data_IF_956059380039
#
_entry.id   IF_956059380039
#
_cell.length_a   1.000
_cell.length_b   1.000
_cell.length_c   1.000
_cell.angle_alpha   90.00
_cell.angle_beta   90.00
_cell.angle_gamma   90.00
#
_symmetry.space_group_name_H-M   'P 1'
#
loop_
_entity.id
_entity.type
_entity.pdbx_description
1 polymer ?
#
# COMPACT_ATOMS: atom_id res chain seq x y z
N UNK A 1 6.38 9.62 -24.61
CA UNK A 1 6.38 7.61 -23.85
C UNK A 1 6.82 8.58 -22.23
N UNK A 2 5.52 8.02 -22.02
CA UNK A 2 5.53 8.03 -20.24
C UNK A 2 7.18 7.10 -19.86
N UNK A 3 7.46 7.59 -18.53
CA UNK A 3 8.74 7.02 -18.28
C UNK A 3 8.34 5.72 -16.94
N UNK A 4 9.18 4.80 -17.37
CA UNK A 4 9.03 3.43 -16.95
C UNK A 4 9.20 3.97 -15.04
N UNK A 5 8.36 2.95 -14.38
CA UNK A 5 8.22 3.03 -12.67
C UNK A 5 9.37 2.66 -12.76
N UNK A 6 10.12 3.27 -11.31
CA UNK A 6 11.41 2.83 -10.91
C UNK A 6 11.33 2.29 -9.50
N UNK A 7 12.67 2.01 -8.73
CA UNK A 7 12.77 1.76 -7.64
C UNK A 7 12.50 3.24 -6.97
N UNK A 8 13.02 4.57 -7.28
CA UNK A 8 12.91 5.36 -7.14
C UNK A 8 11.34 6.34 -7.15
N UNK A 9 10.69 5.92 -7.73
CA UNK A 9 9.31 6.16 -7.64
C UNK A 9 8.47 5.45 -6.45
N UNK A 10 8.58 4.29 -6.74
CA UNK A 10 8.05 3.06 -5.23
C UNK A 10 8.61 3.83 -4.05
N UNK A 11 9.96 4.29 -3.67
CA UNK A 11 10.24 4.93 -2.45
C UNK A 11 9.36 6.40 -2.19
N UNK A 12 9.29 7.01 -3.44
CA UNK A 12 8.42 8.00 -3.31
C UNK A 12 6.93 7.83 -3.11
N UNK A 13 6.31 6.95 -3.69
CA UNK A 13 5.12 6.11 -3.38
C UNK A 13 5.09 5.85 -1.78
N UNK A 14 5.79 5.43 -1.83
CA UNK A 14 6.20 4.54 -0.05
C UNK A 14 5.83 6.32 0.85
N UNK A 15 7.23 6.89 0.35
CA UNK A 15 7.01 8.33 1.30
C UNK A 15 5.55 8.81 1.18
N UNK A 16 5.10 8.60 0.53
CA UNK A 16 3.29 9.48 0.32
C UNK A 16 2.39 8.64 1.61
N UNK A 17 2.41 7.51 1.50
CA UNK A 17 1.73 6.99 2.31
C UNK A 17 2.47 7.03 3.95
N UNK A 18 3.77 7.13 4.30
CA UNK A 18 3.88 7.55 5.77
C UNK A 18 3.59 9.34 5.53
N UNK A 19 3.51 9.66 4.55
CA UNK A 19 3.28 11.13 5.01
C UNK A 19 1.49 11.51 4.97
N UNK A 20 1.05 10.45 4.68
CA UNK A 20 -0.36 10.46 4.83
C UNK A 20 -0.97 11.61 3.70
N UNK A 21 -0.22 11.25 3.01
CA UNK A 21 -0.63 12.02 1.27
C UNK A 21 -1.81 11.72 0.00
N UNK A 22 -2.83 11.71 0.25
CA UNK A 22 -4.01 10.81 -0.67
C UNK A 22 -3.55 11.69 -2.14
N UNK A 23 -3.10 12.90 -2.16
CA UNK A 23 -3.36 13.41 -3.45
C UNK A 23 -1.85 13.07 -4.14
N UNK A 24 -0.66 12.89 -3.36
CA UNK A 24 0.40 12.17 -3.96
C UNK A 24 0.43 11.11 -4.78
N UNK A 25 -0.17 9.82 -3.88
CA UNK A 25 -0.36 8.76 -3.71
C UNK A 25 -1.05 8.96 -5.45
N UNK A 26 -2.55 9.26 -5.12
CA UNK A 26 -3.11 9.13 -6.77
C UNK A 26 -2.13 9.82 -7.71
N UNK A 27 -1.32 10.52 -7.51
CA UNK A 27 -0.22 10.96 -8.64
C UNK A 27 0.56 9.60 -9.57
N UNK A 28 0.56 8.78 -8.87
CA UNK A 28 1.45 7.68 -9.12
C UNK A 28 0.15 6.87 -9.77
N UNK A 29 -1.11 7.11 -9.60
CA UNK A 29 -1.92 5.87 -10.16
C UNK A 29 -2.38 5.64 -11.47
N UNK A 30 -2.39 4.98 -12.52
CA UNK A 30 -3.28 4.73 -13.47
C UNK A 30 -4.96 5.11 -13.55
N UNK A 31 -5.31 5.68 -14.63
CA UNK A 31 -7.16 6.00 -14.30
C UNK A 31 -7.70 4.55 -14.41
N UNK A 32 -6.98 3.40 -14.66
CA UNK A 32 -7.56 2.43 -14.49
C UNK A 32 -7.28 1.33 -13.21
N UNK A 33 -6.60 2.35 -12.44
CA UNK A 33 -6.05 1.61 -11.71
C UNK A 33 -7.19 0.35 -10.43
N UNK A 34 -6.33 -0.33 -9.86
CA UNK A 34 -7.15 -1.25 -8.73
C UNK A 34 -6.38 -1.43 -7.90
N UNK A 35 -6.88 -1.58 -6.41
CA UNK A 35 -6.80 -1.79 -5.15
C UNK A 35 -6.87 -3.02 -4.95
N UNK A 36 -6.30 -3.87 -4.40
CA UNK A 36 -6.74 -5.11 -3.52
C UNK A 36 -6.02 -5.15 -2.18
N UNK A 37 -7.16 -5.08 -1.10
CA UNK A 37 -6.53 -5.38 0.25
C UNK A 37 -6.34 -6.49 0.64
N UNK A 38 -5.33 -6.51 1.76
CA UNK A 38 -5.13 -8.03 2.80
C UNK A 38 -5.69 -8.88 3.06
N UNK A 39 -7.37 -8.58 3.44
CA UNK A 39 -8.39 -8.75 3.71
C UNK A 39 -9.65 -8.33 3.59
N UNK A 40 -10.36 -9.48 2.91
CA UNK A 40 -11.64 -9.03 2.97
C UNK A 40 -12.32 -10.20 2.49
N UNK A 41 -13.97 -9.94 2.06
CA UNK A 41 -14.43 -11.72 1.75
C UNK A 41 -14.21 -12.22 0.26
N UNK A 42 -13.14 -11.74 -0.49
CA UNK A 42 -12.44 -12.29 -1.75
C UNK A 42 -11.32 -12.92 -1.43
N UNK A 43 -11.21 -14.20 -2.95
CA UNK A 43 -9.65 -14.59 -2.61
C UNK A 43 -8.70 -13.25 -2.54
N UNK A 44 -8.97 -12.10 -3.49
CA UNK A 44 -8.35 -11.04 -3.54
C UNK A 44 -8.31 -10.03 -2.64
N UNK A 45 -8.89 -10.43 -1.17
CA UNK A 45 -9.22 -9.14 -0.24
C UNK A 45 -10.79 -8.87 -0.72
N UNK A 46 -10.52 -7.28 -0.74
CA UNK A 46 -11.26 -6.48 -1.21
C UNK A 46 -10.85 -5.72 -2.18
N UNK A 47 -11.79 -5.70 -3.55
CA UNK A 47 -11.34 -4.85 -5.02
C UNK A 47 -11.55 -3.75 -4.87
N UNK A 48 -11.19 -2.65 -5.22
CA UNK A 48 -11.88 -1.61 -5.38
C UNK A 48 -11.14 -0.99 -6.95
N UNK A 49 -11.81 -0.90 -8.03
CA UNK A 49 -11.41 -0.61 -9.17
C UNK A 49 -12.03 1.17 -9.62
N UNK A 50 -11.14 1.78 -10.00
CA UNK A 50 -10.71 2.73 -10.79
C UNK A 50 -10.24 4.28 -9.58
N UNK A 51 -9.83 5.23 -10.08
CA UNK A 51 -9.65 6.30 -9.57
C UNK A 51 -10.66 6.97 -8.15
N UNK A 52 -11.45 7.07 -8.15
CA UNK A 52 -12.73 7.50 -7.12
C UNK A 52 -12.61 6.59 -5.92
N UNK A 53 -13.16 5.39 -6.09
CA UNK A 53 -12.86 4.34 -5.28
C UNK A 53 -11.55 3.75 -4.59
N UNK A 54 -10.45 4.04 -5.18
CA UNK A 54 -8.94 3.83 -4.50
C UNK A 54 -8.70 4.59 -4.03
N UNK A 55 -8.83 6.15 -3.97
CA UNK A 55 -8.56 6.96 -3.40
C UNK A 55 -9.63 6.87 -2.13
N UNK A 56 -10.47 6.74 -2.26
CA UNK A 56 -11.46 6.25 -0.67
C UNK A 56 -10.87 5.25 0.22
N UNK A 57 -10.31 4.42 -0.31
CA UNK A 57 -10.22 3.15 -0.47
C UNK A 57 -7.81 3.46 0.71
N UNK A 58 -8.01 4.02 0.14
CA UNK A 58 -6.29 4.50 0.25
C UNK A 58 -6.41 5.52 1.98
N UNK A 59 -7.41 6.07 1.66
CA UNK A 59 -7.38 7.07 2.59
C UNK A 59 -8.29 6.30 4.31
N UNK A 60 -8.61 5.11 3.98
CA UNK A 60 -9.77 4.58 4.90
C UNK A 60 -8.45 3.71 5.89
N UNK A 61 -7.41 3.42 5.03
CA UNK A 61 -5.84 3.34 5.75
C UNK A 61 -5.51 4.03 7.30
N UNK A 62 -5.47 5.20 7.10
CA UNK A 62 -5.42 6.39 8.13
C UNK A 62 -6.27 6.77 9.09
N UNK A 63 -7.34 6.48 8.37
CA UNK A 63 -8.82 6.45 9.59
C UNK A 63 -8.98 5.69 10.40
N UNK A 64 -8.24 4.33 9.85
CA UNK A 64 -8.31 2.98 10.84
C UNK A 64 -7.57 3.14 12.15
N UNK A 65 -6.10 4.00 11.06
CA UNK A 65 -4.72 3.57 12.24
C UNK A 65 -4.68 5.14 11.60
N UNK A 66 -4.43 5.96 12.76
CA UNK A 66 -4.19 7.10 12.37
C UNK A 66 -2.47 7.78 12.64
N UNK A 67 -1.85 6.86 13.32
CA UNK A 67 -0.76 6.66 13.07
C UNK A 67 0.24 5.84 12.34
N UNK A 68 -0.39 4.94 11.33
CA UNK A 68 -0.01 4.28 10.61
C UNK A 68 1.57 4.40 9.90
N UNK A 69 2.53 3.64 9.68
CA UNK A 69 3.90 3.98 9.29
C UNK A 69 4.03 2.98 8.18
N UNK A 70 4.59 2.52 7.44
CA UNK A 70 5.31 1.70 6.34
C UNK A 70 6.54 1.57 6.68
N UNK A 71 7.48 0.77 7.10
CA UNK A 71 8.97 1.06 7.90
C UNK A 71 9.82 0.11 7.20
N UNK A 72 10.87 0.13 6.99
CA UNK A 72 11.64 -0.63 6.67
C UNK A 72 11.73 -1.03 4.98
N UNK A 73 11.16 -0.09 3.99
CA UNK A 73 10.55 0.05 2.90
C UNK A 73 11.89 -0.70 1.93
N UNK A 74 11.70 -1.55 0.77
CA UNK A 74 12.59 -2.14 0.12
C UNK A 74 11.68 -2.26 -1.23
N UNK A 75 12.65 -1.93 -1.95
CA UNK A 75 12.08 -1.58 -3.54
C UNK A 75 12.24 -2.83 -4.60
N UNK A 76 11.69 -3.24 -5.37
CA UNK A 76 12.28 -4.39 -6.51
C UNK A 76 11.23 -3.90 -7.72
N UNK A 77 12.27 -3.25 -8.74
CA UNK A 77 11.05 -3.36 -10.24
C UNK A 77 11.53 -4.49 -11.25
N UNK A 78 10.96 -4.59 -12.30
CA UNK A 78 11.49 -5.73 -12.77
C UNK A 78 10.45 -5.20 -14.57
N UNK A 79 10.61 -4.78 -15.25
CA UNK A 79 10.03 -3.85 -16.03
C UNK A 79 7.87 -3.81 -15.76
N UNK A 80 7.79 -4.28 -16.10
CA UNK A 80 5.98 -4.05 -15.54
C UNK A 80 5.32 -4.64 -14.25
N UNK A 81 6.67 -5.12 -13.37
CA UNK A 81 6.20 -5.80 -12.33
C UNK A 81 7.12 -5.01 -11.10
N UNK A 82 6.08 -4.95 -10.04
CA UNK A 82 6.90 -4.32 -9.07
C UNK A 82 6.17 -5.23 -7.57
N UNK A 83 7.44 -4.54 -6.73
CA UNK A 83 7.19 -5.12 -5.45
C UNK A 83 7.93 -4.36 -4.42
N UNK A 84 7.22 -3.99 -2.78
CA UNK A 84 7.79 -3.44 -2.26
C UNK A 84 7.54 -4.07 -0.56
N UNK A 85 8.45 -4.25 -0.02
CA UNK A 85 8.31 -4.79 1.24
C UNK A 85 8.39 -3.49 2.45
N UNK A 86 7.45 -3.95 3.25
CA UNK A 86 7.42 -3.27 4.37
C UNK A 86 7.49 -4.05 6.05
N UNK A 87 7.04 -3.01 6.41
CA UNK A 87 6.84 -3.43 8.15
C UNK A 87 5.49 -2.41 8.44
N UNK A 88 4.66 -2.93 8.72
CA UNK A 88 3.32 -1.91 8.74
C UNK A 88 3.18 -1.78 10.41
N UNK A 89 3.19 -0.31 10.29
CA UNK A 89 3.34 -0.06 12.45
C UNK A 89 1.93 0.88 12.56
N UNK A 90 1.32 0.76 13.46
CA UNK A 90 0.28 1.47 14.32
C UNK A 90 0.23 1.26 15.86
N UNK A 91 -1.19 1.93 15.61
CA UNK A 91 -2.22 1.45 16.66
C UNK A 91 -3.47 1.30 16.38
N UNK A 92 -4.05 -0.16 16.37
CA UNK A 92 -5.15 -0.17 16.20
C UNK A 92 -6.68 0.58 17.15
N UNK A 93 -7.76 0.36 17.00
CA UNK A 93 -8.97 0.91 17.86
C UNK A 93 -8.68 0.00 18.92
N UNK A 94 -8.69 -0.37 19.33
CA UNK A 94 -8.50 -1.23 20.18
C UNK A 94 -7.32 -0.83 21.54
N UNK A 95 -6.57 0.13 20.83
CA UNK A 95 -5.11 0.95 21.56
C UNK A 95 -3.92 -0.44 21.53
N UNK A 96 -4.39 -1.48 20.69
CA UNK A 96 -3.47 -2.33 20.61
C UNK A 96 -2.29 -2.23 19.23
N UNK A 97 -0.90 -2.55 19.92
CA UNK A 97 0.22 -2.22 18.77
C UNK A 97 0.32 -3.02 17.47
N UNK A 98 0.02 -2.57 16.69
CA UNK A 98 0.40 -3.53 15.47
C UNK A 98 1.95 -3.61 14.72
N UNK A 99 2.40 -4.20 14.73
CA UNK A 99 3.71 -4.48 14.01
C UNK A 99 3.90 -5.74 13.03
N UNK A 100 3.73 -5.72 11.74
CA UNK A 100 3.50 -6.51 10.85
C UNK A 100 4.14 -6.81 9.23
N UNK A 101 4.86 -7.54 8.73
CA UNK A 101 5.46 -7.13 7.84
C UNK A 101 4.54 -7.53 6.47
N UNK A 102 4.92 -7.49 5.29
CA UNK A 102 3.94 -7.35 4.40
C UNK A 102 4.72 -6.73 3.16
N UNK A 103 4.25 -6.70 1.66
CA UNK A 103 4.57 -6.76 0.69
C UNK A 103 3.21 -6.12 -0.41
N UNK A 104 3.80 -4.99 -1.13
CA UNK A 104 2.70 -5.00 -2.34
C UNK A 104 3.46 -5.53 -3.86
N UNK A 105 2.42 -6.40 -4.25
CA UNK A 105 2.75 -6.58 -5.35
C UNK A 105 2.01 -5.70 -6.81
N UNK A 106 3.02 -5.24 -7.65
CA UNK A 106 2.26 -3.89 -8.22
C UNK A 106 2.70 -4.46 -9.99
N UNK A 107 1.47 -4.04 -10.29
CA UNK A 107 1.43 -3.81 -12.12
C UNK A 107 1.04 -2.41 -12.69
N UNK A 108 2.37 -2.16 -13.59
CA UNK A 108 2.48 -0.67 -13.72
C UNK A 108 2.01 -0.80 -15.31
N UNK A 109 1.51 0.47 -15.68
CA UNK A 109 0.94 0.10 -17.21
C UNK A 109 1.09 1.87 -17.52
N UNK A 110 1.45 2.10 -18.64
CA UNK A 110 2.20 3.49 -19.03
C UNK A 110 2.33 4.36 -18.21
N UNK A 111 3.61 3.79 -17.35
CA UNK A 111 4.65 4.34 -16.39
C UNK A 111 3.75 4.82 -14.67
N UNK A 112 2.80 4.01 -14.97
CA UNK A 112 2.28 4.37 -13.66
C UNK A 112 1.46 3.14 -12.94
N UNK A 113 0.90 3.42 -11.56
CA UNK A 113 0.42 1.88 -10.71
C UNK A 113 -0.79 1.75 -11.03
N UNK A 114 -0.78 0.59 -12.20
CA UNK A 114 -2.56 0.05 -12.46
C UNK A 114 -2.68 -0.93 -11.57
N UNK A 115 -2.38 -1.81 -10.83
CA UNK A 115 -2.70 -2.88 -9.55
C UNK A 115 -1.51 -2.60 -8.45
N UNK A 116 -2.17 -2.31 -7.40
CA UNK A 116 -1.40 -2.65 -5.96
C UNK A 116 -1.89 -3.38 -5.30
N UNK A 117 -1.33 -4.46 -5.03
CA UNK A 117 -1.75 -6.01 -4.44
C UNK A 117 -1.28 -6.31 -3.20
N UNK A 118 -1.99 -5.92 -1.92
CA UNK A 118 -0.89 -5.95 -0.84
C UNK A 118 -1.40 -7.37 -0.14
N UNK A 119 -0.43 -7.93 0.60
CA UNK A 119 -0.21 -9.12 1.05
C UNK A 119 0.49 -8.49 2.81
N UNK A 120 0.00 -9.29 3.48
CA UNK A 120 0.12 -8.49 4.84
C UNK A 120 -0.09 -10.12 5.71
N UNK A 121 1.06 -10.09 6.90
CA UNK A 121 1.22 -11.60 7.46
C UNK A 121 0.14 -11.11 8.82
N UNK A 122 -0.44 -11.88 9.32
CA UNK A 122 -1.39 -11.73 10.89
C UNK A 122 -0.91 -12.62 11.92
N UNK A 123 -0.20 -11.83 12.66
CA UNK A 123 0.15 -12.46 14.02
C UNK A 123 -0.88 -12.99 14.79
N UNK A 124 -0.51 -14.41 15.54
CA UNK A 124 -1.29 -15.16 16.50
C UNK A 124 -1.83 -14.11 18.11
N UNK A 125 -0.45 -13.30 18.31
CA UNK A 125 -0.77 -12.46 19.18
C UNK A 125 0.07 -10.91 19.25
N UNK A 126 -0.33 -9.94 19.77
CA UNK A 126 -0.30 -8.59 19.56
C UNK A 126 1.57 -8.44 19.85
N UNK A 127 2.18 -7.64 19.07
CA UNK A 127 3.36 -7.38 19.79
C UNK A 127 3.43 -6.96 21.17
N UNK A 128 4.93 -7.68 21.80
CA UNK A 128 4.78 -7.20 23.77
C UNK A 128 5.62 -6.00 23.98
N UNK A 129 6.52 -5.59 23.51
CA UNK A 129 7.10 -4.56 23.78
C UNK A 129 6.28 -3.13 23.41
N UNK A 130 6.86 -2.31 24.48
CA UNK A 130 5.46 -0.84 24.21
C UNK A 130 6.99 0.40 24.01
#
# INVERSE_FOLDING_TARGET
MPEAVTVASLAAFSDAWNRHDVDALMGFMHDDCVFQTAAGPDACGTRHAGPAAVRVAFAAAWQAVPDAQWENGRHHVDGAFGVSEWTFTGTGADGARIEVDGVDLFTFRDGKIALKNVFRKARSTPPTGR
#
